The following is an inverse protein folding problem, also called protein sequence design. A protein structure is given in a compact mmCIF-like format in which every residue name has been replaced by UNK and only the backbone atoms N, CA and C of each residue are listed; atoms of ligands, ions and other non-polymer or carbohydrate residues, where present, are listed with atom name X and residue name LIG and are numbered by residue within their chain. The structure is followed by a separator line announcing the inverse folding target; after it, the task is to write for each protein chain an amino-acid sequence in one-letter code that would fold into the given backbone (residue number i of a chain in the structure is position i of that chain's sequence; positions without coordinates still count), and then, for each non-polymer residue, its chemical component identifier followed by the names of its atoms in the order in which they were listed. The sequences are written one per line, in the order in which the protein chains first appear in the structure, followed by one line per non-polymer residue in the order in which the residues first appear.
data_IF_249392676215
#
_entry.id   IF_249392676215
#
_cell.length_a   1.000
_cell.length_b   1.000
_cell.length_c   1.000
_cell.angle_alpha   90.00
_cell.angle_beta   90.00
_cell.angle_gamma   90.00
#
_symmetry.space_group_name_H-M   'P 1'
#
loop_
_entity.id
_entity.type
_entity.pdbx_description
1 polymer ?
#
# COMPACT_ATOMS: atom_id res chain seq x y z
N UNK A 1 33.99 23.92 35.90
CA UNK A 1 33.19 24.48 34.67
C UNK A 1 33.76 23.69 33.51
N UNK A 2 32.37 23.39 32.91
CA UNK A 2 32.70 22.19 31.44
C UNK A 2 31.62 22.72 31.05
N UNK A 3 31.86 23.67 29.95
CA UNK A 3 30.82 24.25 28.83
C UNK A 3 30.95 22.91 27.90
N UNK A 4 29.57 22.42 27.62
CA UNK A 4 28.93 21.74 26.85
C UNK A 4 28.28 22.51 25.49
N UNK A 5 29.12 22.20 24.32
CA UNK A 5 28.83 23.56 23.12
C UNK A 5 27.37 22.42 22.68
N UNK A 6 26.82 22.88 22.10
CA UNK A 6 25.50 21.86 22.00
C UNK A 6 25.80 22.25 20.12
N UNK A 7 25.97 21.29 20.18
CA UNK A 7 26.61 20.61 18.58
C UNK A 7 25.41 20.32 17.47
N UNK A 8 25.37 21.05 16.48
CA UNK A 8 24.58 20.70 15.10
C UNK A 8 22.93 20.37 15.01
N UNK A 9 22.30 20.86 14.39
CA UNK A 9 21.38 20.64 13.59
C UNK A 9 21.97 19.60 12.67
N UNK A 10 22.22 18.31 12.18
CA UNK A 10 22.93 17.33 11.89
C UNK A 10 21.34 17.67 10.43
N UNK A 11 21.26 18.19 9.83
CA UNK A 11 20.26 17.98 8.33
C UNK A 11 20.93 16.98 7.20
N UNK A 12 20.68 15.53 7.89
CA UNK A 12 21.09 14.55 6.81
C UNK A 12 20.79 14.45 5.61
N UNK A 13 21.18 14.32 4.53
CA UNK A 13 21.02 14.00 3.26
C UNK A 13 20.57 12.64 2.90
N UNK A 14 19.48 12.29 2.15
CA UNK A 14 19.22 10.73 1.86
C UNK A 14 19.88 10.19 1.03
N UNK A 15 20.37 8.90 1.74
CA UNK A 15 21.84 8.72 1.33
C UNK A 15 20.92 7.60 0.33
N UNK A 16 21.14 7.98 -1.02
CA UNK A 16 20.80 7.25 -2.44
C UNK A 16 21.37 5.99 -2.35
N UNK A 17 20.53 4.47 -2.16
CA UNK A 17 21.64 3.58 -2.78
C UNK A 17 20.95 2.99 -3.62
N UNK A 18 21.41 3.07 -5.17
CA UNK A 18 21.67 2.60 -6.51
C UNK A 18 21.32 0.77 -6.33
N UNK A 19 20.09 0.29 -6.61
CA UNK A 19 20.13 -0.96 -6.09
C UNK A 19 20.31 -1.59 -7.98
N UNK A 20 21.33 -2.13 -8.12
CA UNK A 20 21.39 -2.62 -9.28
C UNK A 20 21.16 -4.61 -9.14
N UNK A 21 19.73 -4.68 -9.58
CA UNK A 21 19.62 -6.40 -9.89
C UNK A 21 20.70 -6.90 -10.60
N UNK A 22 21.23 -7.70 -9.80
CA UNK A 22 22.31 -9.04 -10.60
C UNK A 22 21.27 -10.58 -10.82
N UNK A 23 21.27 -10.78 -11.64
CA UNK A 23 20.33 -11.87 -12.53
C UNK A 23 20.87 -13.07 -11.95
N UNK A 24 20.11 -13.68 -11.21
CA UNK A 24 20.92 -15.38 -10.78
C UNK A 24 20.76 -16.38 -11.86
N UNK A 25 21.83 -16.89 -12.97
CA UNK A 25 21.12 -17.68 -13.72
C UNK A 25 21.67 -18.95 -13.17
N UNK A 26 20.73 -20.42 -13.13
CA UNK A 26 20.92 -21.63 -12.48
C UNK A 26 21.56 -22.22 -13.60
N UNK A 27 22.51 -23.24 -13.23
CA UNK A 27 22.91 -24.27 -13.96
C UNK A 27 22.28 -25.29 -13.37
N UNK A 28 22.16 -25.99 -15.05
CA UNK A 28 21.56 -27.73 -15.02
C UNK A 28 23.09 -28.67 -14.52
N UNK A 29 22.55 -29.59 -14.38
CA UNK A 29 23.72 -30.93 -14.48
C UNK A 29 22.60 -31.96 -15.11
N UNK A 30 23.43 -32.43 -16.02
CA UNK A 30 23.16 -33.96 -16.87
C UNK A 30 23.73 -34.86 -15.57
N UNK A 31 23.12 -36.11 -15.81
CA UNK A 31 22.11 -37.07 -16.84
C UNK A 31 22.42 -38.33 -16.04
N UNK A 32 21.41 -39.57 -16.47
CA UNK A 32 21.26 -40.89 -16.43
C UNK A 32 20.22 -41.72 -17.16
N UNK A 33 20.58 -42.37 -18.17
CA UNK A 33 19.60 -43.16 -19.10
C UNK A 33 19.40 -44.48 -18.61
N UNK A 34 18.69 -45.02 -18.26
CA UNK A 34 18.26 -46.83 -18.56
C UNK A 34 16.66 -47.17 -19.55
N UNK A 35 17.11 -48.28 -20.08
CA UNK A 35 16.05 -48.34 -21.46
C UNK A 35 14.23 -48.53 -21.09
N UNK A 36 13.52 -49.04 -22.07
CA UNK A 36 12.20 -49.55 -22.03
C UNK A 36 11.94 -50.79 -22.16
N UNK A 37 10.74 -51.58 -21.61
CA UNK A 37 9.95 -52.38 -22.19
C UNK A 37 9.53 -52.42 -23.19
N UNK A 38 9.71 -53.34 -24.11
CA UNK A 38 8.64 -53.81 -25.54
C UNK A 38 7.59 -54.36 -24.94
N UNK A 39 5.87 -54.12 -25.20
CA UNK A 39 5.02 -54.86 -25.23
C UNK A 39 4.24 -55.03 -26.46
N UNK A 40 4.15 -56.45 -27.47
CA UNK A 40 2.96 -56.14 -28.52
C UNK A 40 1.81 -56.34 -28.59
N UNK A 41 0.60 -55.88 -29.00
CA UNK A 41 -0.60 -55.80 -29.78
C UNK A 41 -1.35 -56.52 -29.14
N UNK A 42 -2.28 -55.98 -28.81
CA UNK A 42 -3.58 -56.31 -29.94
C UNK A 42 -4.68 -55.30 -30.06
N UNK A 43 -5.10 -55.27 -31.76
CA UNK A 43 -6.57 -54.69 -31.92
C UNK A 43 -8.05 -55.70 -31.93
N UNK A 44 -8.73 -54.31 -31.27
CA UNK A 44 -10.03 -54.24 -32.06
C UNK A 44 -10.86 -52.81 -31.52
N UNK A 45 -11.31 -52.38 -32.58
CA UNK A 45 -12.21 -51.09 -33.33
C UNK A 45 -13.31 -51.42 -32.14
N UNK A 46 -13.72 -49.92 -31.73
CA UNK A 46 -15.33 -49.31 -31.97
C UNK A 46 -14.84 -47.34 -32.12
N UNK A 47 -15.49 -46.89 -33.55
CA UNK A 47 -15.39 -45.63 -33.90
C UNK A 47 -16.03 -44.88 -33.14
N UNK A 48 -15.89 -43.53 -32.80
CA UNK A 48 -16.88 -42.64 -32.67
C UNK A 48 -16.56 -41.16 -33.50
N UNK A 49 -17.77 -41.05 -34.74
CA UNK A 49 -17.73 -39.91 -35.03
C UNK A 49 -17.28 -38.90 -34.50
N UNK A 50 -16.87 -37.69 -35.65
CA UNK A 50 -16.81 -36.73 -35.88
C UNK A 50 -18.10 -36.05 -35.95
N UNK A 51 -18.34 -34.93 -35.29
CA UNK A 51 -19.22 -33.86 -36.09
C UNK A 51 -18.93 -32.59 -35.70
N UNK A 52 -18.24 -31.77 -36.72
CA UNK A 52 -18.33 -30.66 -36.81
C UNK A 52 -19.63 -29.73 -37.62
N UNK A 53 -19.98 -28.41 -37.53
CA UNK A 53 -20.05 -27.74 -38.12
C UNK A 53 -21.92 -27.05 -38.16
N UNK A 54 -22.21 -26.71 -37.45
CA UNK A 54 -23.42 -25.61 -37.80
C UNK A 54 -22.90 -23.84 -37.75
N UNK A 55 -22.86 -23.60 -39.17
CA UNK A 55 -22.88 -21.94 -39.83
C UNK A 55 -23.90 -21.43 -39.81
N UNK A 56 -23.78 -20.28 -38.78
CA UNK A 56 -24.49 -19.06 -39.10
C UNK A 56 -23.74 -18.12 -39.59
N UNK A 57 -24.14 -17.59 -40.87
CA UNK A 57 -23.68 -16.11 -41.60
C UNK A 57 -24.31 -15.03 -41.38
N UNK A 58 -23.75 -14.43 -40.39
CA UNK A 58 -24.54 -12.98 -40.54
C UNK A 58 -23.85 -12.09 -41.32
N UNK A 59 -23.93 -11.71 -42.64
CA UNK A 59 -23.75 -10.39 -43.58
C UNK A 59 -23.35 -9.48 -42.89
N UNK A 60 -22.39 -9.01 -42.86
CA UNK A 60 -22.32 -7.51 -42.33
C UNK A 60 -21.70 -6.57 -44.03
N UNK A 61 -22.97 -5.47 -43.62
CA UNK A 61 -22.78 -4.38 -44.75
C UNK A 61 -22.07 -3.97 -43.89
N UNK A 62 -20.84 -3.32 -43.76
CA UNK A 62 -19.98 -2.18 -43.48
C UNK A 62 -19.73 -1.09 -44.49
N UNK A 63 -20.80 -0.24 -44.36
CA UNK A 63 -20.41 0.74 -44.77
C UNK A 63 -19.44 1.79 -43.69
N UNK A 64 -18.25 1.62 -44.51
CA UNK A 64 -17.60 2.61 -43.72
C UNK A 64 -17.51 4.05 -43.48
N UNK A 65 -18.12 3.93 -41.83
CA UNK A 65 -18.16 5.18 -41.51
C UNK A 65 -17.68 5.12 -39.60
N UNK A 66 -15.91 5.65 -40.13
CA UNK A 66 -15.42 6.43 -39.23
C UNK A 66 -16.13 6.78 -38.12
N UNK A 67 -16.12 6.47 -36.90
CA UNK A 67 -16.39 7.24 -36.05
C UNK A 67 -15.82 8.43 -35.46
N UNK A 68 -16.11 9.41 -35.41
CA UNK A 68 -15.08 10.77 -35.00
C UNK A 68 -14.36 10.46 -34.30
N UNK A 69 -13.04 10.32 -34.32
CA UNK A 69 -11.76 10.00 -33.72
C UNK A 69 -11.85 11.41 -32.48
N UNK A 70 -12.81 11.52 -31.56
CA UNK A 70 -12.62 12.24 -30.50
C UNK A 70 -11.49 11.50 -29.65
N UNK A 71 -10.00 12.08 -29.85
CA UNK A 71 -9.12 11.71 -28.67
C UNK A 71 -9.36 11.97 -27.44
N UNK A 72 -9.84 10.76 -26.71
CA UNK A 72 -9.80 11.36 -25.05
C UNK A 72 -8.28 11.73 -24.37
N UNK A 73 -8.90 12.93 -24.27
CA UNK A 73 -7.71 13.30 -23.01
C UNK A 73 -7.24 12.61 -21.65
N UNK A 74 -6.35 11.54 -21.67
CA UNK A 74 -6.28 11.20 -20.45
C UNK A 74 -5.44 11.80 -19.58
N UNK A 75 -4.97 12.76 -20.01
CA UNK A 75 -4.03 13.78 -18.73
C UNK A 75 -5.57 14.54 -17.95
N UNK A 76 -6.36 14.78 -18.85
CA UNK A 76 -7.59 15.65 -18.50
C UNK A 76 -8.09 14.63 -17.15
N UNK A 77 -8.24 13.47 -17.61
CA UNK A 77 -8.68 12.33 -16.84
C UNK A 77 -8.29 11.91 -15.11
N UNK A 78 -6.63 11.91 -15.75
CA UNK A 78 -5.79 12.27 -14.61
C UNK A 78 -5.93 13.47 -13.56
N UNK A 79 -6.25 14.27 -13.88
CA UNK A 79 -6.03 15.43 -13.26
C UNK A 79 -7.35 15.91 -12.51
N UNK A 80 -8.45 15.11 -13.07
CA UNK A 80 -9.86 14.74 -12.60
C UNK A 80 -9.57 13.86 -11.37
N UNK A 81 -8.83 13.11 -11.31
CA UNK A 81 -8.73 11.95 -10.19
C UNK A 81 -7.66 12.69 -8.91
N UNK A 82 -6.95 13.46 -9.47
CA UNK A 82 -6.41 14.29 -8.17
C UNK A 82 -6.97 14.94 -7.84
N UNK A 83 -8.08 15.58 -8.10
CA UNK A 83 -8.72 16.57 -7.10
C UNK A 83 -10.14 15.72 -6.98
N UNK A 84 -10.64 15.19 -7.58
CA UNK A 84 -11.80 14.01 -7.41
C UNK A 84 -11.89 12.83 -5.94
N UNK A 85 -10.35 12.10 -6.39
CA UNK A 85 -10.17 10.93 -5.01
C UNK A 85 -10.13 11.52 -3.95
N UNK A 86 -9.66 12.41 -3.63
CA UNK A 86 -9.55 13.17 -2.19
C UNK A 86 -10.46 13.23 -1.60
N UNK A 87 -11.66 13.86 -2.09
CA UNK A 87 -13.03 13.93 -1.47
C UNK A 87 -13.80 12.65 -1.39
N UNK A 88 -13.49 11.30 -1.51
CA UNK A 88 -14.14 10.29 -1.55
C UNK A 88 -14.68 10.08 0.33
N UNK A 89 -14.37 10.47 0.85
CA UNK A 89 -15.26 10.11 2.10
C UNK A 89 -15.61 11.84 2.47
N UNK A 90 -15.18 13.12 2.20
CA UNK A 90 -15.97 14.09 2.50
C UNK A 90 -17.42 14.31 1.93
N UNK A 91 -17.80 15.93 2.41
CA UNK A 91 -19.17 16.97 1.88
C UNK A 91 -19.15 16.16 0.66
N UNK A 92 -17.82 17.01 0.14
CA UNK A 92 -18.08 17.20 -1.48
C UNK A 92 -18.19 15.78 -2.16
N UNK A 93 -17.54 14.13 -2.20
CA UNK A 93 -17.76 13.29 -2.57
C UNK A 93 -16.86 13.19 -3.82
N UNK A 94 -17.92 12.21 -4.79
CA UNK A 94 -17.33 12.07 -6.07
C UNK A 94 -18.20 12.04 -6.90
N UNK A 95 -17.61 12.87 -7.64
CA UNK A 95 -18.56 13.56 -9.25
C UNK A 95 -18.95 12.36 -9.64
N UNK A 96 -20.42 11.92 -9.24
CA UNK A 96 -21.09 10.98 -10.59
C UNK A 96 -21.18 11.25 -12.01
N UNK A 97 -20.85 12.25 -12.42
CA UNK A 97 -20.77 13.02 -13.73
C UNK A 97 -19.80 12.33 -14.95
N UNK A 98 -18.80 12.05 -13.98
CA UNK A 98 -17.40 11.28 -14.75
C UNK A 98 -17.39 9.80 -15.00
N UNK A 99 -18.46 9.04 -14.40
CA UNK A 99 -18.67 7.92 -14.58
C UNK A 99 -19.55 7.42 -14.89
N UNK A 100 -19.40 5.64 -15.92
CA UNK A 100 -20.65 5.71 -16.25
C UNK A 100 -21.55 4.75 -15.32
N UNK A 101 -22.88 4.45 -16.11
CA UNK A 101 -23.96 4.17 -14.99
C UNK A 101 -23.32 2.41 -14.77
N UNK A 102 -23.08 2.33 -15.11
CA UNK A 102 -22.90 0.46 -15.08
C UNK A 102 -21.19 0.56 -14.70
N UNK A 103 -20.55 1.04 -14.30
CA UNK A 103 -19.31 1.09 -14.04
C UNK A 103 -19.12 -0.08 -13.00
N UNK A 104 -17.86 -0.81 -13.06
CA UNK A 104 -17.70 -2.31 -12.83
C UNK A 104 -16.78 -1.73 -11.30
N UNK A 105 -17.00 -1.74 -9.99
CA UNK A 105 -16.05 -1.50 -9.11
C UNK A 105 -15.87 -3.12 -8.41
N UNK A 106 -14.67 -3.59 -7.97
CA UNK A 106 -14.12 -4.66 -7.99
C UNK A 106 -12.84 -4.58 -6.57
N UNK A 107 -13.04 -4.85 -5.29
CA UNK A 107 -11.85 -5.15 -4.43
C UNK A 107 -12.24 -6.48 -4.02
N UNK A 108 -10.83 -6.76 -3.32
CA UNK A 108 -10.57 -8.45 -2.67
C UNK A 108 -11.97 -8.91 -2.12
N UNK A 109 -12.78 -7.93 -1.59
CA UNK A 109 -13.74 -8.33 -0.72
C UNK A 109 -15.46 -7.61 -1.21
N UNK A 110 -15.26 -7.01 -1.79
CA UNK A 110 -16.53 -6.01 -1.74
C UNK A 110 -16.72 -6.01 -3.96
N UNK A 111 -17.59 -5.88 -4.51
CA UNK A 111 -17.94 -5.93 -6.07
C UNK A 111 -19.62 -5.00 -6.03
N UNK A 112 -19.29 -3.89 -6.78
CA UNK A 112 -20.49 -3.36 -7.08
C UNK A 112 -20.46 -3.16 -8.80
N UNK A 113 -22.01 -3.27 -9.24
CA UNK A 113 -21.53 -2.82 -10.76
C UNK A 113 -22.83 -1.80 -11.33
N UNK A 114 -22.46 -0.24 -10.22
CA UNK A 114 -23.16 0.56 -10.40
C UNK A 114 -22.88 1.88 -9.74
N UNK A 115 -22.79 2.46 -10.26
CA UNK A 115 -22.08 3.67 -9.56
C UNK A 115 -23.04 4.20 -8.31
N UNK A 116 -24.03 3.91 -8.39
CA UNK A 116 -25.35 4.51 -7.24
C UNK A 116 -24.85 3.18 -6.02
N UNK A 117 -24.48 1.78 -6.31
CA UNK A 117 -24.03 0.85 -5.59
C UNK A 117 -22.78 1.17 -4.60
N UNK A 118 -21.42 1.64 -5.77
CA UNK A 118 -20.69 2.14 -4.78
C UNK A 118 -21.16 3.53 -4.01
N UNK A 119 -21.55 4.13 -4.32
CA UNK A 119 -21.48 5.43 -3.54
C UNK A 119 -22.87 4.77 -2.17
N UNK A 120 -23.30 4.10 -2.27
CA UNK A 120 -23.95 3.53 -1.51
C UNK A 120 -23.41 3.12 0.15
N UNK A 121 -22.28 2.21 -0.70
CA UNK A 121 -20.97 1.48 0.27
C UNK A 121 -20.27 2.59 0.00
N UNK A 122 -19.64 3.75 0.17
CA UNK A 122 -18.93 4.44 0.91
C UNK A 122 -19.72 5.68 1.39
N UNK A 123 -21.00 5.75 1.36
CA UNK A 123 -21.74 6.10 2.62
C UNK A 123 -22.01 5.16 3.96
N UNK A 124 -22.09 4.08 3.31
CA UNK A 124 -21.75 2.96 4.65
C UNK A 124 -20.63 3.15 5.56
N UNK A 125 -19.81 3.42 4.88
CA UNK A 125 -18.04 2.84 5.15
C UNK A 125 -18.01 4.31 6.28
N UNK A 126 -18.43 5.58 5.52
CA UNK A 126 -18.26 6.94 6.37
C UNK A 126 -19.51 6.64 7.54
N UNK A 127 -20.32 6.13 7.59
CA UNK A 127 -21.39 5.99 9.02
C UNK A 127 -20.59 4.98 9.92
N UNK A 128 -19.99 3.26 9.23
CA UNK A 128 -19.15 2.69 10.42
C UNK A 128 -17.59 2.88 10.93
N UNK A 129 -16.81 3.98 9.93
CA UNK A 129 -15.71 4.19 10.05
C UNK A 129 -15.45 5.85 10.12
N UNK A 130 -14.17 6.37 10.56
CA UNK A 130 -13.50 7.18 10.47
C UNK A 130 -12.31 6.85 9.51
N UNK A 131 -13.29 7.25 8.27
CA UNK A 131 -12.01 7.13 6.72
C UNK A 131 -11.18 7.73 6.85
N UNK A 132 -9.72 8.33 6.20
CA UNK A 132 -8.83 9.22 5.98
C UNK A 132 -8.06 8.53 4.42
N UNK A 133 -8.77 9.11 3.69
CA UNK A 133 -7.80 8.60 1.92
C UNK A 133 -6.80 9.84 2.13
N UNK A 134 -5.75 9.25 1.04
CA UNK A 134 -4.60 9.57 1.07
C UNK A 134 -4.11 8.74 -0.68
N UNK A 135 -3.97 10.22 -1.73
CA UNK A 135 -4.03 9.30 -2.80
C UNK A 135 -2.60 9.72 -2.92
N UNK A 136 -1.22 8.90 -3.21
CA UNK A 136 -0.17 9.48 -3.40
C UNK A 136 0.17 9.78 -4.94
N UNK A 137 -0.48 8.99 -5.88
CA UNK A 137 -0.06 9.36 -7.70
C UNK A 137 -1.15 8.69 -8.28
N UNK A 138 -1.44 9.60 -9.35
CA UNK A 138 -2.17 8.61 -10.99
C UNK A 138 -1.24 8.68 -12.08
N UNK A 139 -1.52 7.98 -12.67
CA UNK A 139 -0.92 7.83 -14.05
C UNK A 139 -1.28 7.05 -14.72
N UNK A 140 -1.60 7.90 -16.15
CA UNK A 140 -1.80 6.79 -17.14
C UNK A 140 -1.00 5.56 -17.46
N UNK A 141 -1.35 4.36 -17.43
CA UNK A 141 -0.78 3.25 -17.51
C UNK A 141 -0.74 2.27 -18.58
N UNK A 142 -2.14 2.90 -19.40
CA UNK A 142 -2.48 2.17 -20.78
C UNK A 142 -3.18 3.03 -21.57
N UNK A 143 -3.59 3.31 -22.58
CA UNK A 143 -4.05 3.48 -23.78
C UNK A 143 -5.84 4.66 -23.36
N UNK A 144 -6.52 3.51 -22.26
CA UNK A 144 -7.77 4.10 -22.07
C UNK A 144 -7.73 3.25 -20.67
N UNK A 145 -6.84 3.40 -19.68
CA UNK A 145 -6.15 2.80 -18.42
C UNK A 145 -5.55 4.08 -17.22
N UNK A 146 -5.63 4.30 -16.57
CA UNK A 146 -5.16 5.11 -15.27
C UNK A 146 -5.06 3.89 -14.10
N UNK A 147 -3.92 3.94 -13.71
CA UNK A 147 -3.32 3.73 -12.51
C UNK A 147 -3.46 4.88 -11.13
N UNK A 148 -3.67 4.40 -10.28
CA UNK A 148 -3.48 5.02 -8.87
C UNK A 148 -3.31 4.45 -7.73
N UNK A 149 -2.02 5.31 -6.98
CA UNK A 149 -1.58 4.27 -5.37
C UNK A 149 -2.34 5.40 -4.56
N UNK A 150 -2.75 4.71 -3.56
CA UNK A 150 -3.30 5.07 -2.23
C UNK A 150 -3.33 4.52 -0.64
N UNK A 151 -3.35 4.92 0.21
CA UNK A 151 -3.12 4.35 0.89
C UNK A 151 -5.13 5.19 2.22
N UNK A 152 -5.30 4.25 2.71
CA UNK A 152 -6.69 4.20 3.50
C UNK A 152 -6.21 3.76 4.86
N UNK A 153 -6.87 4.64 5.78
CA UNK A 153 -7.16 4.97 7.10
C UNK A 153 -8.07 4.69 7.12
N UNK A 154 -8.78 3.52 7.97
CA UNK A 154 -10.29 3.97 8.84
C UNK A 154 -10.21 3.22 9.87
N UNK A 155 -10.72 4.35 10.99
CA UNK A 155 -10.53 3.65 12.75
C UNK A 155 -11.96 3.29 12.56
N UNK A 156 -12.18 2.37 12.78
CA UNK A 156 -14.05 1.43 13.42
C UNK A 156 -14.24 1.99 14.78
N UNK A 157 -15.30 2.78 14.43
CA UNK A 157 -16.29 3.70 15.46
C UNK A 157 -16.84 3.20 16.74
N UNK A 158 -17.55 1.63 16.31
CA UNK A 158 -18.31 0.93 17.09
C UNK A 158 -17.84 0.04 17.74
N UNK A 159 -16.61 0.35 18.38
CA UNK A 159 -15.66 -0.76 19.15
C UNK A 159 -15.03 -0.08 19.71
N UNK A 160 -14.76 -0.38 21.17
CA UNK A 160 -14.29 0.43 22.39
C UNK A 160 -13.17 0.79 22.28
N UNK A 161 -12.48 -0.39 22.12
CA UNK A 161 -10.86 -0.20 21.36
C UNK A 161 -10.42 0.64 19.70
N UNK A 162 -11.29 0.83 19.11
CA UNK A 162 -11.61 1.88 18.09
C UNK A 162 -10.16 1.03 17.40
N UNK A 163 -10.74 0.43 16.69
CA UNK A 163 -9.00 -0.76 16.04
C UNK A 163 -9.21 0.01 14.96
N UNK A 164 -8.02 0.54 14.16
CA UNK A 164 -7.24 0.94 12.57
C UNK A 164 -7.22 0.40 11.65
N UNK A 165 -7.65 0.05 10.72
CA UNK A 165 -7.62 -0.57 9.70
C UNK A 165 -6.86 0.42 8.50
N UNK A 166 -5.64 -0.16 8.15
CA UNK A 166 -5.27 0.63 7.17
C UNK A 166 -5.36 -0.25 6.13
N UNK A 167 -5.29 0.37 4.46
CA UNK A 167 -5.15 -0.65 3.54
C UNK A 167 -4.24 0.32 2.50
N UNK A 168 -3.23 -0.40 1.68
CA UNK A 168 -2.18 0.05 0.93
C UNK A 168 -2.88 -0.74 -0.52
N UNK A 169 -2.77 0.02 -1.36
CA UNK A 169 -2.92 -0.24 -2.69
C UNK A 169 -2.48 0.27 -4.08
N UNK A 170 -3.35 -0.47 -5.22
CA UNK A 170 -3.38 0.34 -6.47
C UNK A 170 -4.42 0.27 -6.85
N UNK A 171 -5.26 1.32 -7.66
CA UNK A 171 -7.05 1.16 -8.35
C UNK A 171 -6.60 0.97 -9.91
N UNK A 172 -6.51 0.35 -10.66
CA UNK A 172 -6.49 0.41 -11.79
C UNK A 172 -8.07 0.66 -12.20
N UNK A 173 -8.48 2.09 -12.86
CA UNK A 173 -9.55 2.36 -13.61
C UNK A 173 -9.48 2.42 -15.05
N UNK A 174 -10.86 1.62 -15.70
CA UNK A 174 -10.60 1.71 -17.09
C UNK A 174 -11.83 2.87 -17.75
N UNK A 175 -11.15 3.21 -18.59
CA UNK A 175 -11.96 4.59 -19.71
C UNK A 175 -12.87 3.99 -20.77
N UNK A 176 -14.18 4.35 -20.41
CA UNK A 176 -14.69 4.17 -22.10
C UNK A 176 -14.06 4.92 -23.32
N UNK A 177 -13.80 4.43 -24.34
CA UNK A 177 -13.47 5.20 -25.74
C UNK A 177 -13.79 6.02 -25.87
N UNK A 178 -15.50 4.94 -25.97
CA UNK A 178 -16.75 5.96 -26.81
C UNK A 178 -17.19 7.20 -25.65
N UNK A 179 -17.20 6.98 -25.04
CA UNK A 179 -18.14 8.12 -23.29
C UNK A 179 -17.00 9.43 -22.75
N UNK A 180 -15.72 8.37 -22.65
CA UNK A 180 -14.97 9.02 -21.92
C UNK A 180 -15.09 8.96 -20.74
N UNK A 181 -15.60 8.18 -19.93
CA UNK A 181 -16.03 7.91 -18.49
C UNK A 181 -15.06 6.49 -18.22
N UNK A 182 -14.90 6.90 -16.99
CA UNK A 182 -15.17 5.89 -16.05
C UNK A 182 -15.61 4.58 -15.77
N UNK A 183 -15.39 3.63 -16.83
CA UNK A 183 -16.53 2.60 -16.79
C UNK A 183 -16.10 1.22 -15.79
N UNK A 184 -14.58 0.93 -15.14
CA UNK A 184 -14.35 0.28 -14.13
C UNK A 184 -13.13 0.65 -13.60
N UNK A 185 -13.08 0.06 -11.85
CA UNK A 185 -12.22 0.06 -10.98
C UNK A 185 -11.89 -1.11 -10.17
N UNK A 186 -10.51 -1.55 -10.55
CA UNK A 186 -10.25 -2.59 -9.62
C UNK A 186 -9.15 -2.44 -9.31
N UNK A 187 -9.58 -2.41 -7.53
CA UNK A 187 -8.80 -2.48 -6.54
C UNK A 187 -8.15 -3.73 -5.99
N UNK A 188 -6.47 -3.19 -5.86
CA UNK A 188 -5.52 -4.21 -5.52
C UNK A 188 -5.17 -4.13 -4.20
N UNK A 189 -5.02 -5.04 -3.35
CA UNK A 189 -4.62 -4.59 -1.85
C UNK A 189 -2.77 -4.84 -1.87
N UNK A 190 -2.01 -4.16 -1.28
CA UNK A 190 -0.49 -5.07 -0.77
C UNK A 190 -0.49 -5.86 0.18
N UNK A 191 -1.19 -6.17 0.84
CA UNK A 191 -1.34 -7.04 1.86
C UNK A 191 -1.68 -8.74 1.65
N UNK A 192 -1.81 -8.56 0.25
CA UNK A 192 -2.84 -9.84 0.18
C UNK A 192 -2.29 -10.87 -1.37
N UNK A 193 -2.43 -11.72 -1.53
CA UNK A 193 -1.87 -12.13 -3.49
C UNK A 193 -2.69 -12.25 -3.71
N UNK A 194 -3.81 -12.50 -3.45
CA UNK A 194 -4.80 -13.07 -4.01
C UNK A 194 -5.97 -12.22 -3.74
N UNK A 195 -6.15 -11.47 -5.15
CA UNK A 195 -6.70 -10.05 -5.09
C UNK A 195 -8.15 -10.00 -5.98
N UNK A 196 -8.35 -11.12 -6.37
CA UNK A 196 -9.15 -11.51 -7.35
C UNK A 196 -10.57 -11.69 -5.90
N UNK A 197 -12.05 -10.84 -6.69
CA UNK A 197 -13.05 -10.99 -6.13
C UNK A 197 -14.00 -12.70 -5.59
N UNK A 198 -14.00 -12.92 -5.20
CA UNK A 198 -14.20 -13.01 -3.66
C UNK A 198 -12.80 -13.17 -3.06
N UNK A 199 -12.07 -12.72 -2.23
CA UNK A 199 -10.72 -13.05 -1.28
C UNK A 199 -10.94 -13.67 0.18
N UNK A 200 -10.60 -14.76 0.04
CA UNK A 200 -10.61 -15.25 1.57
C UNK A 200 -9.53 -14.58 2.45
N UNK A 201 -8.52 -14.03 2.03
CA UNK A 201 -7.12 -13.42 2.43
C UNK A 201 -7.41 -12.28 3.04
N UNK A 202 -8.13 -11.43 1.57
CA UNK A 202 -8.43 -10.15 2.41
C UNK A 202 -9.19 -9.99 3.41
N UNK A 203 -10.19 -11.16 3.75
CA UNK A 203 -11.54 -11.01 4.60
C UNK A 203 -10.69 -11.20 5.75
N UNK A 204 -9.19 -12.18 5.92
CA UNK A 204 -8.78 -12.45 7.19
C UNK A 204 -7.53 -11.46 7.37
N UNK A 205 -7.46 -10.66 6.73
CA UNK A 205 -7.05 -9.45 6.83
C UNK A 205 -7.45 -8.28 7.35
N UNK A 206 -8.76 -7.94 6.90
CA UNK A 206 -9.45 -7.41 8.00
C UNK A 206 -9.81 -7.98 9.33
N UNK A 207 -10.04 -9.03 9.49
CA UNK A 207 -10.63 -9.81 10.65
C UNK A 207 -9.13 -9.60 11.51
N UNK A 208 -7.73 -10.03 11.21
CA UNK A 208 -7.04 -9.81 11.83
C UNK A 208 -6.28 -8.00 12.15
N UNK A 209 -6.47 -7.18 11.61
CA UNK A 209 -6.81 -5.61 12.11
C UNK A 209 -7.68 -5.30 12.94
N UNK A 210 -8.96 -5.87 12.99
CA UNK A 210 -9.76 -5.90 14.19
C UNK A 210 -9.36 -6.42 15.55
N UNK A 211 -8.59 -7.08 15.67
CA UNK A 211 -8.01 -7.62 17.42
C UNK A 211 -7.36 -6.48 17.89
N UNK A 212 -7.74 -6.81 19.31
CA UNK A 212 -6.83 -5.61 19.84
C UNK A 212 -5.49 -5.77 20.43
N UNK A 213 -5.12 -4.98 19.36
CA UNK A 213 -3.55 -4.87 19.88
C UNK A 213 -2.91 -3.82 20.91
N UNK A 214 -2.39 -4.37 22.15
CA UNK A 214 -2.38 -3.40 23.06
C UNK A 214 -0.84 -2.82 22.87
N UNK A 215 -0.20 -1.78 22.32
CA UNK A 215 0.75 -0.85 22.08
C UNK A 215 0.49 -0.25 23.66
N UNK A 216 1.45 0.06 24.20
CA UNK A 216 1.24 1.19 25.75
C UNK A 216 0.78 2.60 24.73
N UNK A 217 -0.08 3.11 25.27
CA UNK A 217 0.01 4.70 25.29
C UNK A 217 1.12 5.34 25.16
N UNK A 218 1.96 5.25 24.51
CA UNK A 218 3.11 6.40 24.46
C UNK A 218 3.21 7.04 23.21
N UNK A 219 3.54 8.51 23.43
CA UNK A 219 3.37 9.49 21.97
C UNK A 219 4.94 8.49 21.32
N UNK A 220 4.27 8.92 19.76
CA UNK A 220 5.04 7.94 18.61
C UNK A 220 5.12 9.34 18.02
N UNK A 221 6.59 9.13 16.68
CA UNK A 221 6.15 10.60 16.01
C UNK A 221 6.01 9.84 14.88
N UNK A 222 4.99 11.23 14.17
CA UNK A 222 4.00 11.71 13.13
C UNK A 222 4.77 10.82 11.81
N UNK A 223 3.84 10.06 11.45
CA UNK A 223 4.18 9.36 9.98
C UNK A 223 3.28 9.03 9.36
N UNK A 224 3.21 8.77 7.92
CA UNK A 224 2.32 8.41 6.70
C UNK A 224 2.73 7.12 6.01
N UNK A 225 1.83 5.99 6.62
CA UNK A 225 1.94 4.89 5.61
C UNK A 225 2.01 4.84 4.30
N UNK A 226 2.81 4.31 3.28
CA UNK A 226 3.24 4.59 1.95
C UNK A 226 3.19 2.92 1.08
N UNK A 227 3.18 2.04 2.25
CA UNK A 227 2.85 0.82 1.98
C UNK A 227 2.77 -0.30 3.08
N UNK A 228 1.85 -0.94 2.65
CA UNK A 228 1.42 -2.14 4.41
C UNK A 228 1.37 -3.51 3.05
N UNK A 229 2.31 -4.54 3.15
CA UNK A 229 2.45 -5.73 3.09
C UNK A 229 1.88 -6.92 4.08
N UNK A 230 1.75 -7.93 3.56
CA UNK A 230 2.06 -9.05 4.88
C UNK A 230 3.22 -9.25 5.59
N UNK A 231 4.21 -8.59 5.69
CA UNK A 231 4.84 -8.62 6.16
C UNK A 231 6.11 -7.68 6.71
N UNK A 232 5.71 -6.51 5.79
CA UNK A 232 6.24 -5.15 6.09
C UNK A 232 5.55 -4.04 5.75
N UNK A 233 6.17 -3.09 6.49
CA UNK A 233 5.43 -1.72 6.36
C UNK A 233 6.47 -0.55 5.59
N UNK A 234 6.11 0.41 4.38
CA UNK A 234 7.14 1.31 4.11
C UNK A 234 6.39 2.64 5.24
N UNK A 235 6.83 3.52 5.86
CA UNK A 235 6.79 4.17 6.22
C UNK A 235 7.20 6.25 5.78
N UNK A 236 6.51 6.94 6.26
CA UNK A 236 7.22 8.15 5.72
C UNK A 236 7.40 9.39 7.05
N UNK A 237 8.08 9.23 7.75
CA UNK A 237 8.04 10.15 9.19
C UNK A 237 7.89 11.43 9.16
N UNK A 238 7.46 12.27 9.78
CA UNK A 238 7.33 13.66 9.43
C UNK A 238 9.08 14.37 10.15
N UNK A 239 9.60 15.22 9.90
CA UNK A 239 10.06 15.58 10.50
C UNK A 239 10.34 15.75 12.47
N UNK A 240 11.13 15.09 13.09
CA UNK A 240 11.39 15.01 14.58
C UNK A 240 12.40 15.33 15.29
N UNK A 241 12.26 15.53 16.61
CA UNK A 241 13.87 15.89 17.64
C UNK A 241 13.53 14.07 18.03
N UNK A 242 15.64 14.01 17.90
CA UNK A 242 15.85 13.22 19.65
C UNK A 242 16.66 13.08 19.90
N UNK A 243 16.88 12.56 21.01
CA UNK A 243 18.13 12.34 22.08
C UNK A 243 19.24 11.12 21.59
N UNK A 244 19.66 11.31 21.43
CA UNK A 244 20.86 10.13 20.74
C UNK A 244 22.15 10.17 21.52
N UNK A 245 22.53 9.13 21.64
CA UNK A 245 23.86 8.63 22.43
C UNK A 245 24.51 7.68 21.43
N UNK A 246 25.97 7.59 21.81
CA UNK A 246 26.65 6.51 21.42
C UNK A 246 26.59 4.97 22.08
N UNK A 247 26.22 3.90 21.42
CA UNK A 247 25.98 2.95 22.05
C UNK A 247 27.10 1.97 21.65
N UNK A 248 27.82 0.75 22.92
CA UNK A 248 28.51 0.00 22.41
C UNK A 248 28.44 -1.10 21.28
N UNK A 249 27.05 -1.73 21.42
CA UNK A 249 26.49 -2.60 20.73
C UNK A 249 25.17 -2.17 20.45
N UNK A 250 24.38 -3.52 19.20
CA UNK A 250 22.95 -3.02 19.27
C UNK A 250 22.09 -3.47 20.33
N UNK A 251 22.78 -4.67 21.26
CA UNK A 251 21.79 -5.00 22.48
C UNK A 251 22.58 -4.50 23.78
N UNK A 252 23.73 -3.78 23.85
CA UNK A 252 23.71 -2.89 24.88
C UNK A 252 22.98 -2.12 25.75
N UNK A 253 22.50 -1.97 26.67
CA UNK A 253 22.07 -1.40 27.31
C UNK A 253 22.56 -0.14 28.01
N UNK A 254 23.82 0.22 27.85
CA UNK A 254 24.37 1.70 28.10
C UNK A 254 23.98 2.89 28.20
N UNK A 255 24.09 2.43 26.49
CA UNK A 255 23.37 3.52 25.40
C UNK A 255 21.72 4.02 25.94
N UNK A 256 20.58 2.93 26.08
CA UNK A 256 19.75 2.89 26.17
C UNK A 256 19.87 3.60 27.56
N UNK A 257 20.47 3.41 28.64
CA UNK A 257 20.67 3.61 29.99
C UNK A 257 20.77 5.79 30.26
N UNK A 258 21.56 5.82 29.51
CA UNK A 258 21.74 7.03 29.35
C UNK A 258 21.19 8.07 28.72
N UNK A 259 20.42 7.90 27.53
CA UNK A 259 18.60 8.40 26.51
C UNK A 259 17.85 8.03 28.14
N UNK A 260 17.81 7.49 28.55
CA UNK A 260 16.48 6.62 29.09
C UNK A 260 17.10 7.83 30.74
N UNK A 261 17.95 8.09 31.33
CA UNK A 261 18.46 8.92 32.22
C UNK A 261 17.92 10.39 32.02
N UNK A 262 18.91 11.22 30.55
CA UNK A 262 18.21 12.32 30.24
C UNK A 262 17.18 12.48 30.10
N UNK A 263 15.57 11.71 30.07
CA UNK A 263 14.49 11.95 29.89
C UNK A 263 14.00 11.76 31.51
N UNK A 264 14.61 11.31 32.23
CA UNK A 264 14.11 11.33 33.39
C UNK A 264 14.77 12.10 34.62
N UNK A 265 15.21 12.85 34.04
CA UNK A 265 16.17 14.69 34.86
C UNK A 265 17.48 14.12 34.68
N UNK A 266 18.34 13.71 34.29
CA UNK A 266 19.78 13.99 34.30
C UNK A 266 20.01 14.88 33.00
N UNK A 267 19.12 16.38 32.86
CA UNK A 267 19.82 16.85 31.77
C UNK A 267 19.59 18.42 32.72
N UNK A 268 20.56 19.31 32.42
CA UNK A 268 20.63 20.39 32.75
C UNK A 268 19.79 21.09 33.54
N UNK A 269 18.09 21.29 32.96
CA UNK A 269 16.77 21.46 33.95
C UNK A 269 16.52 20.74 35.05
N UNK A 270 17.05 19.45 35.00
CA UNK A 270 16.58 18.42 36.20
C UNK A 270 15.07 18.33 35.56
N UNK A 271 14.67 18.45 34.45
CA UNK A 271 13.03 18.22 33.64
C UNK A 271 12.77 16.95 33.68
N UNK A 272 11.63 16.13 33.86
CA UNK A 272 11.30 15.33 33.30
C UNK A 272 10.31 14.91 32.37
N UNK A 273 11.22 14.21 31.20
CA UNK A 273 10.38 14.06 29.86
C UNK A 273 9.68 13.00 29.43
N UNK A 274 8.33 12.83 29.08
CA UNK A 274 7.67 11.56 29.28
C UNK A 274 8.42 10.89 27.78
N UNK A 275 8.20 9.12 28.36
CA UNK A 275 8.64 8.12 27.22
C UNK A 275 7.85 8.36 26.09
N UNK A 276 8.55 7.91 25.04
CA UNK A 276 8.17 7.63 23.84
C UNK A 276 8.41 6.41 23.34
N UNK A 277 7.68 5.93 21.85
CA UNK A 277 8.20 4.39 21.45
C UNK A 277 8.04 4.68 19.85
N UNK A 278 8.32 4.08 18.83
CA UNK A 278 9.87 3.46 19.01
C UNK A 278 11.13 4.10 19.89
N UNK A 279 11.69 3.29 20.49
CA UNK A 279 13.05 3.74 20.76
C UNK A 279 14.01 3.13 19.72
N UNK A 280 14.76 4.14 18.72
CA UNK A 280 15.36 3.67 17.34
C UNK A 280 16.49 2.94 17.79
N UNK A 281 17.25 2.14 17.65
CA UNK A 281 18.47 1.99 17.14
C UNK A 281 19.41 2.15 15.89
N UNK A 282 20.17 2.91 15.07
CA UNK A 282 21.02 3.12 14.29
C UNK A 282 22.26 2.62 14.22
N UNK A 283 22.65 1.51 13.07
CA UNK A 283 24.05 1.40 13.24
C UNK A 283 24.92 2.13 11.97
N UNK A 284 26.11 2.64 12.06
CA UNK A 284 26.79 3.60 10.95
C UNK A 284 27.65 3.24 10.38
N UNK A 285 27.94 1.35 10.47
CA UNK A 285 28.72 0.74 9.53
C UNK A 285 28.28 -0.79 9.39
N UNK A 286 28.87 -1.58 8.13
CA UNK A 286 28.31 -2.92 8.13
C UNK A 286 28.62 -3.75 9.29
N UNK A 287 29.73 -3.85 9.82
CA UNK A 287 30.22 -4.47 11.30
C UNK A 287 29.84 -3.83 12.67
N UNK A 288 28.90 -3.19 12.18
CA UNK A 288 27.77 -2.64 13.58
C UNK A 288 28.32 -2.24 14.83
N UNK A 289 29.93 -1.81 14.44
CA UNK A 289 30.92 -1.50 15.69
C UNK A 289 30.63 -0.02 15.71
N UNK A 290 30.04 1.12 15.21
CA UNK A 290 29.36 2.54 15.71
C UNK A 290 27.50 2.44 15.27
N UNK A 291 27.05 2.56 16.89
CA UNK A 291 25.79 2.33 16.69
C UNK A 291 25.19 3.50 17.55
N UNK A 292 24.58 4.25 17.67
CA UNK A 292 23.48 4.79 18.40
C UNK A 292 22.09 4.76 18.76
N UNK A 293 22.00 5.16 19.88
CA UNK A 293 20.48 4.44 20.33
C UNK A 293 19.76 5.98 19.97
N UNK A 294 18.53 6.42 20.14
CA UNK A 294 17.71 7.33 19.94
C UNK A 294 16.79 7.25 20.77
N UNK A 295 16.24 7.88 21.19
CA UNK A 295 14.71 8.68 21.78
C UNK A 295 14.47 9.75 21.66
N UNK A 296 12.55 9.73 20.47
CA UNK A 296 12.14 10.63 20.35
C UNK A 296 11.65 11.81 21.89
N UNK A 297 12.05 13.35 21.07
CA UNK A 297 11.50 14.02 21.88
C UNK A 297 9.99 14.08 21.93
N UNK A 298 8.58 14.31 22.66
CA UNK A 298 7.20 14.67 22.51
C UNK A 298 7.56 15.91 22.13
N UNK A 299 6.01 16.29 21.09
CA UNK A 299 5.94 17.13 20.06
C UNK A 299 5.70 18.51 20.67
N UNK A 300 5.52 18.60 22.65
CA UNK A 300 5.45 19.93 23.14
C UNK A 300 6.68 20.09 23.00
N UNK A 301 7.88 19.85 23.20
CA UNK A 301 9.32 19.90 23.55
C UNK A 301 9.57 20.09 21.96
N UNK A 302 9.30 19.94 20.69
CA UNK A 302 9.94 20.75 19.42
C UNK A 302 9.07 21.81 19.12
N UNK A 303 8.37 22.49 19.65
CA UNK A 303 8.06 24.21 19.85
C UNK A 303 8.19 24.52 20.75
N UNK A 304 9.31 24.15 22.12
CA UNK A 304 9.56 25.25 23.13
C UNK A 304 10.81 26.15 22.74
N UNK A 305 11.06 26.45 21.73
CA UNK A 305 12.63 26.70 20.85
C UNK A 305 12.37 28.79 20.61
#
# INVERSE_FOLDING_TARGET
MASTHLCHQISRPPQGRSVCFRRVTTAKPSGISLPPPKYVGNNRSLAVRTQTHLKWALRLSIVDQSPPTSTIDMKQLVNFLYDDLPHLFDDQGIDRTAYDDQVKFRDPITKHDSIGGYLFNIGLLKNLFRPHFQLHWVKQTGPYEITTRWTMVMSFILLPWKPELVFTGTSIMGVNPATGKFCSHLDFWDSIQKNDYFSLEGLLDVIKQLRIYKTPDLETPKYQILKRTANYEVRKYSPFIVVETDGDKLSGSTGFNDVAGYIFGKNSTMEKIPMTTPVFTQAFDADKSKVSIQIVLPLEKEMSR
#
